data_IF_958036950791
#
_entry.id   IF_958036950791
#
_cell.length_a   1.000
_cell.length_b   1.000
_cell.length_c   1.000
_cell.angle_alpha   90.00
_cell.angle_beta   90.00
_cell.angle_gamma   90.00
#
_symmetry.space_group_name_H-M   'P 1'
#
loop_
_entity.id
_entity.type
_entity.pdbx_description
1 polymer ?
#
# COMPACT_ATOMS: atom_id res chain seq x y z
N UNK A 1 39.65 -4.82 -22.68
CA UNK A 1 39.45 -4.15 -21.24
C UNK A 1 37.86 -4.29 -21.75
N UNK A 2 37.32 -4.59 -21.07
CA UNK A 2 35.90 -4.70 -20.70
C UNK A 2 35.41 -3.77 -19.96
N UNK A 3 34.19 -2.40 -20.24
CA UNK A 3 34.31 -1.57 -19.40
C UNK A 3 32.87 -2.24 -18.62
N UNK A 4 32.74 -2.05 -17.21
CA UNK A 4 31.73 -2.36 -16.65
C UNK A 4 30.42 -1.43 -16.67
N UNK A 5 29.47 -1.58 -17.04
CA UNK A 5 28.14 -0.64 -17.35
C UNK A 5 28.29 0.22 -16.22
N UNK A 6 28.50 1.57 -15.81
CA UNK A 6 28.18 2.56 -14.78
C UNK A 6 26.55 2.47 -14.60
N UNK A 7 26.64 2.00 -13.63
CA UNK A 7 24.92 1.82 -13.11
C UNK A 7 24.72 3.59 -13.11
N UNK A 8 23.48 4.16 -13.42
CA UNK A 8 23.74 5.85 -13.44
C UNK A 8 22.30 5.44 -12.28
N UNK A 9 22.55 5.98 -10.70
CA UNK A 9 21.90 6.64 -9.93
C UNK A 9 21.15 7.70 -10.14
N UNK A 10 19.54 7.58 -10.18
CA UNK A 10 18.95 9.16 -9.73
C UNK A 10 18.45 9.14 -8.82
N UNK A 11 19.24 9.88 -7.34
CA UNK A 11 18.72 9.62 -6.14
C UNK A 11 17.38 11.43 -6.87
N UNK A 12 15.79 10.86 -6.28
CA UNK A 12 14.63 11.60 -6.40
C UNK A 12 14.88 12.04 -5.37
N UNK A 13 14.57 13.65 -4.75
CA UNK A 13 14.49 13.97 -3.57
C UNK A 13 13.82 13.53 -2.38
N UNK A 14 14.15 12.83 -1.16
CA UNK A 14 13.62 12.63 -0.20
C UNK A 14 13.59 13.11 0.89
N UNK A 15 12.14 13.45 1.23
CA UNK A 15 11.78 14.57 2.76
C UNK A 15 12.04 13.76 3.91
N UNK A 16 12.39 12.43 3.88
CA UNK A 16 12.32 11.55 5.04
C UNK A 16 13.97 10.76 5.15
N UNK A 17 14.45 10.47 5.92
CA UNK A 17 15.53 9.84 6.18
C UNK A 17 15.32 8.66 6.93
N UNK A 18 15.58 7.36 6.57
CA UNK A 18 15.10 6.20 7.24
C UNK A 18 15.91 5.40 8.21
N UNK A 19 16.11 4.90 9.51
CA UNK A 19 17.16 3.30 9.57
C UNK A 19 16.65 2.39 9.13
N UNK A 20 17.22 1.36 7.91
CA UNK A 20 16.71 0.45 7.60
C UNK A 20 16.39 -0.75 8.35
N UNK A 21 15.57 -0.96 8.41
CA UNK A 21 15.06 -2.55 9.14
C UNK A 21 14.84 -3.69 8.09
N UNK A 22 14.52 -3.59 7.12
CA UNK A 22 14.09 -4.63 6.51
C UNK A 22 14.16 -4.29 5.12
N UNK A 23 14.95 -5.05 4.39
CA UNK A 23 14.39 -4.81 2.54
C UNK A 23 14.20 -5.99 1.92
N UNK A 24 13.21 -5.52 0.90
CA UNK A 24 13.07 -6.99 -0.02
C UNK A 24 12.45 -5.99 -1.87
N UNK A 25 12.72 -7.24 -2.48
CA UNK A 25 12.14 -6.76 -3.58
C UNK A 25 11.11 -7.60 -4.87
N UNK A 26 10.60 -7.55 -5.43
CA UNK A 26 9.75 -7.74 -6.14
C UNK A 26 10.42 -7.76 -7.83
N UNK A 27 10.29 -8.71 -8.80
CA UNK A 27 10.66 -8.22 -9.88
C UNK A 27 9.34 -8.33 -11.12
N UNK A 28 8.70 -7.57 -12.20
CA UNK A 28 7.96 -7.75 -12.92
C UNK A 28 8.41 -7.48 -14.32
N UNK A 29 7.81 -8.49 -15.28
CA UNK A 29 7.81 -8.83 -16.68
C UNK A 29 6.69 -8.80 -17.52
N UNK A 30 6.33 -7.71 -18.75
CA UNK A 30 5.19 -7.57 -19.30
C UNK A 30 4.00 -6.52 -18.78
N UNK A 31 4.26 -5.94 -17.60
CA UNK A 31 3.71 -4.76 -17.23
C UNK A 31 2.26 -5.22 -16.22
N UNK A 32 1.29 -3.96 -16.54
CA UNK A 32 0.13 -4.66 -15.60
C UNK A 32 -1.19 -5.36 -16.89
N UNK A 33 -0.59 -5.54 -18.17
CA UNK A 33 -1.92 -6.09 -19.34
C UNK A 33 -1.54 -7.73 -19.37
N UNK A 34 -0.34 -8.30 -19.36
CA UNK A 34 0.13 -9.78 -19.34
C UNK A 34 1.56 -10.16 -18.64
N UNK A 35 1.25 -9.25 -17.77
CA UNK A 35 2.37 -9.35 -16.74
C UNK A 35 2.54 -10.30 -15.46
N UNK A 36 4.08 -10.81 -15.18
CA UNK A 36 3.89 -11.47 -13.73
C UNK A 36 4.76 -10.60 -13.05
N UNK A 37 4.73 -11.10 -11.41
CA UNK A 37 5.22 -10.49 -10.65
C UNK A 37 5.66 -11.37 -9.89
N UNK A 38 7.06 -11.52 -9.53
CA UNK A 38 7.61 -12.06 -8.45
C UNK A 38 8.47 -11.63 -7.34
N UNK A 39 8.07 -12.03 -5.67
CA UNK A 39 9.12 -11.41 -4.70
C UNK A 39 10.78 -12.68 -5.18
N UNK A 40 11.24 -12.04 -4.16
CA UNK A 40 13.05 -12.21 -4.60
C UNK A 40 13.05 -13.50 -3.41
N UNK A 41 12.19 -14.10 -2.90
CA UNK A 41 11.42 -15.50 -2.16
C UNK A 41 10.67 -15.87 -3.02
N UNK A 42 10.11 -15.58 -3.79
CA UNK A 42 9.19 -16.61 -4.37
C UNK A 42 7.65 -16.65 -3.84
N UNK A 43 7.65 -16.16 -2.24
CA UNK A 43 6.26 -15.99 -1.79
C UNK A 43 4.96 -16.03 -2.69
N UNK A 44 5.42 -14.14 -3.05
CA UNK A 44 4.50 -13.61 -3.98
C UNK A 44 4.68 -13.68 -5.34
N UNK A 45 4.07 -14.56 -5.96
CA UNK A 45 4.11 -14.97 -7.63
C UNK A 45 2.80 -14.91 -7.69
N UNK A 46 2.62 -14.19 -8.79
CA UNK A 46 1.29 -13.75 -9.39
C UNK A 46 0.94 -13.04 -11.04
N UNK A 47 0.36 -13.62 -11.81
CA UNK A 47 -0.18 -12.92 -12.64
C UNK A 47 -0.50 -12.05 -12.74
N UNK A 48 -0.15 -10.95 -13.71
CA UNK A 48 -1.00 -9.25 -13.75
C UNK A 48 -1.83 -9.15 -15.14
N UNK A 49 -2.86 -8.53 -14.95
CA UNK A 49 -3.64 -8.48 -16.16
C UNK A 49 -4.97 -7.37 -15.74
N UNK A 50 -5.16 -6.39 -16.86
CA UNK A 50 -5.89 -5.12 -16.64
C UNK A 50 -7.27 -5.98 -16.35
N UNK A 51 -8.40 -5.09 -15.51
CA UNK A 51 -9.19 -5.65 -15.27
C UNK A 51 -10.23 -5.19 -16.41
N UNK A 52 -11.38 -5.54 -16.33
CA UNK A 52 -11.78 -5.22 -17.41
C UNK A 52 -12.58 -3.76 -17.90
N UNK A 53 -12.77 -3.01 -16.83
CA UNK A 53 -13.08 -1.75 -16.52
C UNK A 53 -12.03 -0.78 -17.36
N UNK A 54 -11.29 -1.26 -17.33
CA UNK A 54 -9.59 -0.38 -18.31
C UNK A 54 -9.58 -1.05 -19.59
N UNK A 55 -10.62 -2.10 -20.23
CA UNK A 55 -10.39 -2.85 -21.38
C UNK A 55 -9.83 -3.64 -21.05
N UNK A 56 -9.33 -4.28 -20.39
CA UNK A 56 -8.58 -5.71 -20.16
C UNK A 56 -9.46 -7.25 -20.46
N UNK A 57 -9.40 -8.18 -20.35
CA UNK A 57 -9.78 -9.12 -19.82
C UNK A 57 -9.88 -9.72 -18.62
N UNK A 58 -9.32 -9.39 -17.56
CA UNK A 58 -9.38 -9.69 -16.73
C UNK A 58 -8.36 -10.92 -16.16
N UNK A 59 -9.03 -12.08 -14.78
CA UNK A 59 -8.46 -13.20 -14.66
C UNK A 59 -6.67 -12.89 -14.16
N UNK A 60 -6.58 -11.79 -13.89
CA UNK A 60 -5.41 -11.91 -12.66
C UNK A 60 -5.31 -10.74 -11.84
N UNK A 61 -4.87 -10.51 -11.00
CA UNK A 61 -4.14 -9.12 -10.52
C UNK A 61 -4.10 -8.11 -11.45
N UNK A 62 -3.76 -6.64 -10.34
CA UNK A 62 -3.41 -5.49 -10.99
C UNK A 62 -2.39 -4.82 -9.83
N UNK A 63 -1.92 -3.69 -10.20
CA UNK A 63 -1.29 -2.95 -9.26
C UNK A 63 -2.26 -2.12 -8.05
N UNK A 64 -3.03 -2.10 -8.40
CA UNK A 64 -4.27 -1.52 -7.19
C UNK A 64 -4.73 -2.10 -6.44
N UNK A 65 -4.94 -3.54 -6.89
CA UNK A 65 -5.03 -4.82 -5.72
C UNK A 65 -4.06 -4.94 -5.08
N UNK A 66 -2.94 -5.01 -5.73
CA UNK A 66 -1.69 -5.20 -5.10
C UNK A 66 -1.15 -4.16 -4.16
N UNK A 67 -1.46 -3.12 -4.25
CA UNK A 67 -1.54 -1.54 -3.84
C UNK A 67 -2.65 -1.54 -1.95
N UNK A 68 -3.85 -1.75 -2.77
CA UNK A 68 -4.94 -2.31 -1.77
C UNK A 68 -4.37 -3.41 -0.37
N UNK A 69 -3.92 -4.31 -0.71
CA UNK A 69 -3.35 -5.18 0.09
C UNK A 69 -2.47 -5.44 0.68
N UNK A 70 -1.50 -4.23 0.57
CA UNK A 70 0.09 -3.72 0.81
C UNK A 70 -0.61 -2.73 1.91
N UNK A 71 -1.15 -1.51 1.19
CA UNK A 71 -1.73 -0.76 2.19
C UNK A 71 -2.70 -1.09 3.67
N UNK A 72 -3.69 -1.89 3.16
CA UNK A 72 -4.59 -2.55 4.45
C UNK A 72 -3.68 -3.84 5.40
N UNK A 73 -2.78 -4.29 4.90
CA UNK A 73 -2.30 -5.07 5.98
C UNK A 73 -0.96 -4.30 6.65
N UNK A 74 -0.42 -2.93 6.07
CA UNK A 74 0.54 -2.14 6.60
C UNK A 74 -0.61 -1.41 7.51
N UNK A 75 -1.42 -1.03 7.22
CA UNK A 75 -2.18 -0.41 8.05
C UNK A 75 -3.22 -1.06 9.36
N UNK A 76 -3.33 -2.13 9.43
CA UNK A 76 -3.71 -2.86 10.32
C UNK A 76 -2.90 -3.45 11.22
N UNK A 77 -1.52 -3.62 10.44
CA UNK A 77 -0.14 -3.81 11.39
C UNK A 77 -0.25 -2.68 12.80
N UNK A 78 -0.23 -1.32 12.07
CA UNK A 78 -0.07 -0.34 12.63
C UNK A 78 -1.16 -0.09 13.53
N UNK A 79 -2.26 -0.37 13.16
CA UNK A 79 -3.63 -0.98 14.41
C UNK A 79 -3.36 -1.48 15.59
N UNK A 80 -3.00 -2.65 15.46
CA UNK A 80 -2.59 -3.49 16.12
C UNK A 80 -1.50 -3.13 17.00
N UNK A 81 -0.66 -2.36 16.79
CA UNK A 81 0.90 -1.71 17.17
C UNK A 81 0.14 -1.00 18.47
N UNK A 82 -0.82 0.04 17.86
CA UNK A 82 -1.51 0.79 18.81
C UNK A 82 -2.21 0.67 20.06
N UNK A 83 -3.08 -0.49 19.74
CA UNK A 83 -3.76 -1.18 20.59
C UNK A 83 -3.28 -1.85 21.53
N UNK A 84 -1.95 -2.50 20.93
CA UNK A 84 -1.07 -3.05 21.96
C UNK A 84 -0.53 -2.17 23.30
N UNK A 85 0.55 -0.81 22.88
CA UNK A 85 0.69 -0.25 23.53
C UNK A 85 -0.29 1.12 24.42
N UNK A 86 -1.79 0.87 23.89
CA UNK A 86 -2.26 1.52 24.24
C UNK A 86 -3.38 0.33 25.75
N UNK A 87 -3.00 -1.17 25.87
CA UNK A 87 -3.39 -1.87 26.31
C UNK A 87 -4.12 -2.56 26.49
N UNK A 88 -5.00 -2.02 24.77
CA UNK A 88 -6.36 -2.43 24.55
C UNK A 88 -6.45 -3.94 23.45
N UNK A 89 -7.48 -4.40 23.82
CA UNK A 89 -7.87 -6.14 23.24
C UNK A 89 -9.19 -5.34 22.33
N UNK A 90 -8.76 -5.69 20.68
CA UNK A 90 -9.69 -5.68 20.08
C UNK A 90 -9.46 -6.61 18.73
N UNK A 91 -10.25 -7.13 18.21
CA UNK A 91 -10.38 -7.82 16.66
C UNK A 91 -10.53 -6.73 14.94
N UNK A 92 -9.46 -6.87 14.88
CA UNK A 92 -9.50 -5.64 14.10
C UNK A 92 -9.85 -6.65 12.06
N UNK A 93 -10.05 -5.71 11.07
CA UNK A 93 -10.04 -5.63 10.35
C UNK A 93 -9.71 -4.88 9.33
N UNK A 94 -8.77 -4.27 7.65
CA UNK A 94 -9.04 -3.64 7.27
C UNK A 94 -9.24 -4.09 5.88
N UNK A 95 -10.31 -2.52 5.33
CA UNK A 95 -10.50 -3.15 3.24
C UNK A 95 -9.63 -1.50 2.75
N UNK A 96 -9.09 -1.42 2.05
CA UNK A 96 -8.46 -0.44 1.27
C UNK A 96 -9.18 -0.90 0.04
N UNK A 97 -10.01 0.53 -0.11
CA UNK A 97 -10.27 1.39 -1.61
C UNK A 97 -9.26 1.60 -2.44
N UNK A 98 -8.73 1.25 -3.61
CA UNK A 98 -7.90 2.30 -4.31
C UNK A 98 -8.27 2.18 -5.46
N UNK A 99 -8.66 3.39 -6.11
CA UNK A 99 -9.23 3.64 -7.06
C UNK A 99 -8.01 4.78 -8.05
N UNK A 100 -8.14 4.57 -9.49
CA UNK A 100 -7.00 4.94 -10.06
C UNK A 100 -8.30 5.77 -11.23
N UNK A 101 -7.23 7.04 -11.50
CA UNK A 101 -8.15 8.40 -11.86
C UNK A 101 -6.59 8.77 -12.87
N UNK A 102 -6.82 9.91 -14.26
CA UNK A 102 -6.53 10.72 -14.54
C UNK A 102 -6.18 11.62 -13.77
N UNK A 103 -4.98 12.24 -13.54
CA UNK A 103 -4.27 13.90 -12.59
C UNK A 103 -4.85 14.69 -13.25
N UNK A 104 -5.22 15.12 -14.30
CA UNK A 104 -5.82 16.42 -15.66
C UNK A 104 -4.41 17.06 -16.00
N UNK A 105 -3.38 16.18 -15.56
CA UNK A 105 -1.97 16.90 -16.11
C UNK A 105 -1.56 15.88 -17.24
N UNK A 106 -2.02 14.90 -18.00
CA UNK A 106 -1.51 13.69 -18.80
C UNK A 106 -1.28 12.75 -17.98
N UNK A 107 -1.05 12.51 -16.51
CA UNK A 107 -0.69 11.57 -15.92
C UNK A 107 -1.81 10.94 -15.24
N UNK A 108 -1.88 9.97 -13.96
CA UNK A 108 -2.31 8.95 -13.22
C UNK A 108 -2.03 9.52 -11.96
N UNK A 109 -3.11 9.14 -11.13
CA UNK A 109 -3.20 8.95 -9.63
C UNK A 109 -4.12 8.52 -9.10
N UNK A 110 -3.67 8.02 -8.25
CA UNK A 110 -4.62 7.16 -6.60
C UNK A 110 -5.40 8.18 -5.70
N UNK A 111 -6.49 7.40 -5.39
CA UNK A 111 -6.94 7.48 -4.23
C UNK A 111 -7.35 6.57 -3.02
N UNK A 112 -7.51 6.84 -2.17
CA UNK A 112 -7.62 5.81 -1.60
C UNK A 112 -8.72 5.85 -0.07
N UNK A 113 -9.47 4.59 0.21
CA UNK A 113 -10.47 4.79 1.30
C UNK A 113 -9.88 3.39 2.09
N UNK A 114 -10.05 4.05 3.39
CA UNK A 114 -9.24 3.11 4.15
C UNK A 114 -10.79 2.44 5.08
N UNK A 115 -11.53 1.44 5.19
CA UNK A 115 -12.47 1.25 6.08
C UNK A 115 -11.94 0.10 7.17
N UNK A 116 -11.80 0.67 8.38
CA UNK A 116 -11.33 0.11 9.58
C UNK A 116 -12.30 -0.57 10.46
N UNK A 117 -12.36 -1.97 10.61
CA UNK A 117 -13.22 -2.49 11.67
C UNK A 117 -12.92 -2.69 12.87
N UNK A 118 -13.08 -2.51 14.13
CA UNK A 118 -12.45 -2.54 15.66
C UNK A 118 -13.63 -2.86 16.38
N UNK A 119 -13.50 -4.54 16.50
CA UNK A 119 -14.61 -4.70 17.80
C UNK A 119 -13.99 -5.68 18.99
N UNK A 120 -14.78 -4.64 20.19
CA UNK A 120 -14.13 -5.60 21.72
C UNK A 120 -13.76 -4.00 22.35
N UNK A 121 -13.87 -3.21 21.86
CA UNK A 121 -13.74 -1.42 22.43
C UNK A 121 -14.89 -0.46 22.01
N UNK A 122 -14.72 0.63 22.85
CA UNK A 122 -15.76 1.63 22.60
C UNK A 122 -15.53 2.06 21.52
N UNK A 123 -16.44 2.56 20.29
CA UNK A 123 -16.26 3.71 19.20
C UNK A 123 -14.87 4.57 19.76
N UNK A 124 -15.25 5.67 20.46
CA UNK A 124 -14.28 6.46 20.58
C UNK A 124 -12.67 6.37 20.97
N UNK A 125 -12.68 5.28 21.23
CA UNK A 125 -11.20 4.57 21.72
C UNK A 125 -10.74 3.76 20.15
N UNK A 126 -11.70 3.02 19.56
CA UNK A 126 -11.64 2.88 18.27
C UNK A 126 -10.88 3.53 17.32
N UNK A 127 -11.54 4.73 17.19
CA UNK A 127 -11.54 6.06 16.00
C UNK A 127 -9.91 6.60 16.56
N UNK A 128 -9.91 6.77 18.04
CA UNK A 128 -8.24 7.19 18.50
C UNK A 128 -7.24 6.46 17.93
N UNK A 129 -8.00 4.89 18.22
CA UNK A 129 -6.75 3.86 17.70
C UNK A 129 -5.90 3.99 16.07
N UNK A 130 -7.67 4.37 15.25
CA UNK A 130 -7.63 4.63 14.25
C UNK A 130 -6.69 5.64 13.63
N UNK A 131 -6.93 6.98 13.99
CA UNK A 131 -5.96 7.59 13.90
C UNK A 131 -4.70 7.96 14.60
N UNK A 132 -4.26 7.65 15.42
CA UNK A 132 -2.94 7.09 15.75
C UNK A 132 -2.12 6.31 14.74
N UNK A 133 -3.24 5.26 14.51
CA UNK A 133 -2.40 4.22 13.15
C UNK A 133 -2.38 4.83 12.14
N UNK A 134 -2.99 5.68 11.85
CA UNK A 134 -2.39 6.64 10.07
C UNK A 134 -0.87 7.43 10.29
N UNK A 135 -0.95 7.61 11.88
CA UNK A 135 0.67 8.98 11.69
C UNK A 135 1.90 7.37 12.15
N UNK A 136 1.51 6.15 12.30
CA UNK A 136 2.71 5.34 12.43
C UNK A 136 2.37 4.54 11.21
N UNK A 137 1.54 4.17 10.34
CA UNK A 137 1.66 3.30 9.25
C UNK A 137 2.94 3.53 7.93
N UNK A 138 3.48 2.94 7.56
CA UNK A 138 4.54 3.10 6.84
C UNK A 138 3.79 3.90 5.25
N UNK A 139 3.02 3.09 5.22
CA UNK A 139 2.25 3.50 3.94
C UNK A 139 1.12 4.81 3.92
N UNK A 140 0.99 5.11 5.53
CA UNK A 140 -0.04 6.34 5.37
C UNK A 140 0.90 7.38 5.23
N UNK A 141 2.68 7.63 5.75
CA UNK A 141 3.46 8.63 5.81
C UNK A 141 3.73 8.45 4.06
N UNK A 142 3.87 7.49 3.59
CA UNK A 142 4.25 7.59 2.25
C UNK A 142 3.11 8.41 1.45
N UNK A 143 2.00 8.20 1.25
CA UNK A 143 0.71 8.94 0.73
C UNK A 143 0.11 9.84 1.21
N UNK A 144 0.53 10.11 2.72
CA UNK A 144 0.27 11.70 3.22
C UNK A 144 0.61 13.09 2.50
N UNK A 145 -0.25 14.62 2.04
CA UNK A 145 0.26 15.15 1.34
C UNK A 145 0.21 15.08 0.49
N UNK A 146 -0.21 13.53 -0.52
CA UNK A 146 0.67 13.39 -2.04
C UNK A 146 -0.60 12.88 -2.57
N UNK A 147 -1.63 12.03 -2.21
CA UNK A 147 -3.10 11.35 -2.39
C UNK A 147 -3.74 11.87 -1.66
N UNK A 148 -5.52 11.67 -1.94
CA UNK A 148 -6.07 11.49 -1.24
C UNK A 148 -6.57 10.48 -0.23
N UNK A 149 -6.54 10.24 1.12
CA UNK A 149 -6.39 8.88 2.20
C UNK A 149 -7.99 9.20 3.00
N UNK A 150 -8.83 8.50 2.72
CA UNK A 150 -9.98 8.42 4.02
C UNK A 150 -9.70 7.73 4.98
N UNK A 151 -10.57 7.91 5.77
CA UNK A 151 -10.08 6.64 6.83
C UNK A 151 -11.74 6.88 7.05
N UNK A 152 -12.45 5.90 7.18
CA UNK A 152 -13.79 5.34 7.89
C UNK A 152 -13.65 4.41 8.53
N UNK A 153 -14.38 4.44 10.24
CA UNK A 153 -14.38 3.33 11.17
C UNK A 153 -16.13 3.11 10.92
N UNK A 154 -16.08 1.85 10.59
CA UNK A 154 -17.10 0.41 10.53
C UNK A 154 -17.52 0.33 11.55
#
# INVERSE_FOLDING_TARGET
>A
MLLLPVALYIKIDSAMSIKVLYTTSARVEGGRREGHAVSNDGVLDVQLRSPKELGGQGGGTNPEQLFAAGYAACFDSALGLVLRQSKLHAKTAVTAEVSLGENGEGGFGLAVKLRVEVDGIDREAAQQAMERAHQVCPYSNATRGNIDVTLELV
#
